data_IF_599633111347
#
_entry.id   IF_599633111347
#
_cell.length_a   1.000
_cell.length_b   1.000
_cell.length_c   1.000
_cell.angle_alpha   90.00
_cell.angle_beta   90.00
_cell.angle_gamma   90.00
#
_symmetry.space_group_name_H-M   'P 1'
#
loop_
_entity.id
_entity.type
_entity.pdbx_description
1 polymer ?
#
# COMPACT_ATOMS: atom_id res chain seq x y z
N UNK A 1 29.67 -26.40 -2.01
CA UNK A 1 28.83 -26.43 -2.90
C UNK A 1 27.84 -26.74 -2.18
N UNK A 2 27.55 -27.25 -1.01
CA UNK A 2 26.06 -27.58 0.02
C UNK A 2 25.94 -26.31 1.00
N UNK A 3 26.88 -25.55 1.02
CA UNK A 3 26.83 -23.94 2.12
C UNK A 3 25.99 -23.30 0.86
N UNK A 4 26.20 -22.81 -0.35
CA UNK A 4 25.37 -22.12 -1.58
C UNK A 4 23.89 -22.14 -1.39
N UNK A 5 23.68 -23.90 -1.10
CA UNK A 5 22.52 -23.97 -1.58
C UNK A 5 21.52 -23.14 -0.45
N UNK A 6 21.99 -23.54 0.91
CA UNK A 6 21.97 -23.64 2.21
C UNK A 6 21.47 -21.42 1.86
N UNK A 7 21.98 -21.06 1.93
CA UNK A 7 21.72 -19.35 1.61
C UNK A 7 20.64 -19.06 0.74
N UNK A 8 21.07 -19.75 -0.48
CA UNK A 8 19.96 -19.16 -1.55
C UNK A 8 18.58 -19.83 -1.00
N UNK A 9 18.40 -20.83 -0.21
CA UNK A 9 17.34 -21.43 0.35
C UNK A 9 16.73 -20.69 1.47
N UNK A 10 17.73 -20.14 2.05
CA UNK A 10 17.77 -19.13 3.33
C UNK A 10 17.01 -17.42 2.36
N UNK A 11 17.49 -17.62 1.38
CA UNK A 11 17.27 -15.83 0.59
C UNK A 11 16.08 -16.10 0.50
N UNK A 12 15.38 -17.43 -0.47
CA UNK A 12 14.08 -17.16 -1.14
C UNK A 12 12.92 -17.82 0.32
N UNK A 13 13.51 -18.27 1.41
CA UNK A 13 12.50 -18.22 2.32
C UNK A 13 12.13 -16.90 2.80
N UNK A 14 13.11 -16.23 2.82
CA UNK A 14 12.92 -14.40 3.42
C UNK A 14 11.86 -14.14 2.82
N UNK A 15 12.26 -13.94 0.97
CA UNK A 15 11.30 -13.30 -0.01
C UNK A 15 10.18 -13.68 0.26
N UNK A 16 9.55 -14.89 0.66
CA UNK A 16 7.86 -15.31 1.29
C UNK A 16 7.45 -14.43 2.27
N UNK A 17 8.57 -13.81 3.42
CA UNK A 17 7.86 -13.09 4.37
C UNK A 17 7.54 -11.65 4.16
N UNK A 18 8.48 -11.43 3.13
CA UNK A 18 7.87 -9.42 3.28
C UNK A 18 7.05 -9.81 2.37
N UNK A 19 5.38 -9.48 2.68
CA UNK A 19 4.52 -8.79 1.84
C UNK A 19 4.84 -8.07 0.91
N UNK A 20 4.57 -8.51 -0.34
CA UNK A 20 4.59 -7.18 -1.66
C UNK A 20 4.50 -5.89 -0.72
N UNK A 21 5.43 -4.90 -1.39
CA UNK A 21 4.90 -3.58 -0.88
C UNK A 21 3.30 -3.17 -1.47
N UNK A 22 2.13 -2.65 -0.93
CA UNK A 22 1.10 -2.20 -1.43
C UNK A 22 1.18 -1.45 -3.05
N UNK A 23 0.23 -2.01 -3.48
CA UNK A 23 -0.21 -0.82 -4.56
C UNK A 23 -0.22 -0.04 -4.07
N UNK A 24 -0.19 1.03 -5.18
CA UNK A 24 0.38 2.28 -4.93
C UNK A 24 -1.04 3.11 -5.94
N UNK A 25 -1.58 4.21 -4.96
CA UNK A 25 -3.20 4.74 -5.90
C UNK A 25 -3.26 6.29 -5.35
N UNK A 26 -3.74 6.93 -6.15
CA UNK A 26 -3.92 8.09 -6.21
C UNK A 26 -2.50 9.09 -6.14
N UNK A 27 -2.68 9.27 -7.73
CA UNK A 27 -0.64 9.91 -7.48
C UNK A 27 0.01 9.81 -6.83
N UNK A 28 -0.08 8.19 -5.98
CA UNK A 28 1.23 7.86 -5.20
C UNK A 28 1.00 7.91 -3.63
N UNK A 29 -0.02 9.37 -3.14
CA UNK A 29 -0.32 9.76 -2.54
C UNK A 29 -1.31 8.56 -1.42
N UNK A 30 -1.83 7.46 -2.20
CA UNK A 30 -2.37 6.49 -1.29
C UNK A 30 -1.71 5.15 -1.01
N UNK A 31 -2.68 4.15 -0.56
CA UNK A 31 -2.18 2.98 -0.72
C UNK A 31 -3.28 1.76 -1.04
N UNK A 32 -3.31 0.78 -1.66
CA UNK A 32 -4.54 0.08 -1.77
C UNK A 32 -4.28 -1.18 -0.59
N UNK A 33 -5.41 -0.98 -0.19
CA UNK A 33 -5.20 -1.90 1.63
C UNK A 33 -7.10 -2.65 1.49
N UNK A 34 -7.31 -3.76 2.24
CA UNK A 34 -8.69 -4.05 2.58
C UNK A 34 -9.21 -3.56 3.87
N UNK A 35 -8.24 -2.92 4.45
CA UNK A 35 -9.31 -1.85 5.19
C UNK A 35 -7.88 -0.45 5.28
N UNK A 36 -8.76 0.70 5.50
CA UNK A 36 -7.93 1.97 5.67
C UNK A 36 -7.91 2.22 7.57
N UNK A 37 -6.69 2.49 7.64
CA UNK A 37 -6.24 3.24 8.74
C UNK A 37 -7.55 4.22 9.26
N UNK A 38 -7.13 4.44 11.04
CA UNK A 38 -8.17 5.49 11.27
C UNK A 38 -8.16 7.15 11.11
N UNK A 39 -6.99 7.36 10.63
CA UNK A 39 -6.06 8.55 10.07
C UNK A 39 -6.24 8.90 8.36
N UNK A 40 -7.00 7.67 7.85
CA UNK A 40 -7.34 7.89 6.29
C UNK A 40 -8.77 7.81 5.95
N UNK A 41 -8.46 7.96 4.71
CA UNK A 41 -10.34 7.68 4.49
C UNK A 41 -10.25 7.02 3.05
N UNK A 42 -11.25 6.01 2.52
CA UNK A 42 -11.41 5.46 1.56
C UNK A 42 -11.51 6.78 0.18
N UNK A 43 -10.96 6.44 -0.79
CA UNK A 43 -11.44 7.29 -1.74
C UNK A 43 -11.93 6.62 -3.55
N UNK A 44 -11.15 5.75 -3.84
CA UNK A 44 -11.43 4.81 -4.69
C UNK A 44 -11.47 3.10 -4.17
N UNK A 45 -11.96 2.47 -5.46
CA UNK A 45 -11.53 1.69 -5.29
C UNK A 45 -9.69 1.13 -6.08
N UNK A 46 -9.37 0.34 -5.84
CA UNK A 46 -7.66 -0.21 -6.89
C UNK A 46 -7.84 -1.22 -7.79
N UNK A 47 -7.41 -1.32 -8.81
CA UNK A 47 -7.84 -2.55 -10.35
C UNK A 47 -7.80 -3.73 -9.10
N UNK A 48 -7.03 -4.03 -7.92
CA UNK A 48 -7.06 -5.43 -7.57
C UNK A 48 -8.37 -5.39 -6.90
N UNK A 49 -9.56 -4.82 -6.66
CA UNK A 49 -10.67 -4.52 -5.98
C UNK A 49 -10.64 -4.09 -4.31
N UNK A 50 -8.78 -3.83 -3.82
CA UNK A 50 -9.18 -2.95 -2.76
C UNK A 50 -9.41 -1.83 -2.54
N UNK A 51 -9.36 -1.13 -1.20
CA UNK A 51 -9.92 0.27 -1.04
C UNK A 51 -8.09 0.93 -1.31
N UNK A 52 -8.42 2.16 -2.15
CA UNK A 52 -7.36 2.79 -1.78
C UNK A 52 -7.39 4.14 -0.96
N UNK A 53 -6.69 3.71 -0.19
CA UNK A 53 -6.48 4.41 1.62
C UNK A 53 -5.86 5.74 1.13
N UNK A 54 -6.21 6.69 1.66
CA UNK A 54 -5.60 8.46 1.11
C UNK A 54 -5.39 9.18 2.60
N UNK A 55 -4.29 9.60 3.12
CA UNK A 55 -4.24 10.90 4.26
C UNK A 55 -5.25 11.99 3.98
N UNK A 56 -5.88 12.55 4.42
CA UNK A 56 -7.18 13.42 4.65
C UNK A 56 -6.27 14.66 3.66
N UNK A 57 -4.99 14.75 4.29
CA UNK A 57 -4.46 16.23 3.71
C UNK A 57 -3.92 16.24 1.55
N UNK A 58 -4.53 14.88 0.94
CA UNK A 58 -4.02 14.65 -0.02
C UNK A 58 -5.14 14.84 -0.94
N UNK A 59 -6.66 14.89 -0.12
CA UNK A 59 -8.03 14.80 -1.23
C UNK A 59 -8.33 16.22 -1.04
N UNK A 60 -8.73 16.62 -2.13
CA UNK A 60 -9.81 17.72 -2.48
C UNK A 60 -10.34 18.59 -1.47
N UNK A 61 -9.95 19.73 -1.54
CA UNK A 61 -10.90 19.92 -0.34
C UNK A 61 -12.66 20.47 -0.76
N UNK A 62 -13.69 19.52 -0.54
CA UNK A 62 -15.06 19.50 -1.31
C UNK A 62 -15.74 20.42 -0.53
N UNK A 63 -14.94 21.78 0.44
CA UNK A 63 -15.42 23.00 0.63
C UNK A 63 -14.88 24.10 0.26
N UNK A 64 -14.90 24.91 -0.77
CA UNK A 64 -14.08 25.86 -0.82
C UNK A 64 -13.94 26.75 0.48
N UNK A 65 -12.97 27.37 0.77
CA UNK A 65 -12.93 28.65 2.18
C UNK A 65 -13.52 29.54 1.06
N UNK A 66 -14.64 29.87 1.63
CA UNK A 66 -15.10 31.08 1.49
C UNK A 66 -14.33 32.27 2.46
N UNK A 67 -13.71 32.97 2.09
CA UNK A 67 -12.83 34.02 2.99
C UNK A 67 -14.15 35.13 3.27
#
# INVERSE_FOLDING_TARGET
MKTFLLTLAALLLLSQVVPGSPEKCWNLHGSCRDKCSKNEKVYVFCVSGKLCCVKPKFQPNLFPKVN
#
